data_IF_975233501069
#
_entry.id   IF_975233501069
#
_cell.length_a   1.000
_cell.length_b   1.000
_cell.length_c   1.000
_cell.angle_alpha   90.00
_cell.angle_beta   90.00
_cell.angle_gamma   90.00
#
_symmetry.space_group_name_H-M   'P 1'
#
loop_
_entity.id
_entity.type
_entity.pdbx_description
1 polymer ?
#
# COMPACT_ATOMS: atom_id res chain seq x y z
N UNK A 1 16.30 10.32 12.22
CA UNK A 1 16.46 11.06 13.40
C UNK A 1 16.51 10.51 14.32
N UNK A 2 17.01 9.45 14.99
CA UNK A 2 16.92 8.43 16.06
C UNK A 2 17.96 8.30 17.38
N UNK A 3 18.59 10.08 17.27
CA UNK A 3 19.75 10.44 18.90
C UNK A 3 19.78 11.20 19.15
N UNK A 4 18.64 12.03 18.89
CA UNK A 4 18.77 13.63 19.48
C UNK A 4 18.14 13.86 21.40
N UNK A 5 17.47 12.75 21.82
CA UNK A 5 16.93 13.01 23.33
C UNK A 5 17.68 11.86 24.02
N UNK A 6 18.88 12.23 24.39
CA UNK A 6 19.99 12.05 25.71
C UNK A 6 19.09 12.81 27.02
N UNK A 7 18.63 11.38 27.48
CA UNK A 7 17.46 12.13 28.80
C UNK A 7 17.96 13.18 29.88
N UNK A 8 19.37 13.87 29.30
CA UNK A 8 19.82 15.40 30.30
C UNK A 8 19.62 16.33 28.96
N UNK A 9 19.37 16.21 28.30
CA UNK A 9 18.78 17.36 27.25
C UNK A 9 17.22 17.86 27.39
N UNK A 10 16.65 16.77 28.10
CA UNK A 10 14.84 16.50 28.00
C UNK A 10 14.78 17.84 29.31
N UNK A 11 15.64 17.60 30.46
CA UNK A 11 15.37 18.22 31.59
C UNK A 11 15.63 19.86 31.51
N UNK A 12 16.83 19.87 30.99
CA UNK A 12 17.16 21.54 30.83
C UNK A 12 16.25 21.99 29.79
N UNK A 13 15.43 21.53 28.50
CA UNK A 13 14.21 22.00 28.09
C UNK A 13 13.38 22.28 28.54
N UNK A 14 12.94 22.07 29.73
CA UNK A 14 11.65 21.61 30.47
C UNK A 14 12.09 22.76 32.08
N UNK A 15 13.41 23.34 32.13
CA UNK A 15 13.29 24.09 32.92
C UNK A 15 13.50 25.75 32.27
N UNK A 16 14.54 25.68 30.42
CA UNK A 16 14.18 26.69 30.28
C UNK A 16 12.85 27.43 29.62
N UNK A 17 11.43 26.33 29.17
CA UNK A 17 10.22 26.40 29.65
C UNK A 17 9.56 26.97 30.26
N UNK A 18 9.80 26.33 31.71
CA UNK A 18 9.18 26.85 33.20
C UNK A 18 9.67 28.41 33.36
N UNK A 19 11.24 28.71 33.16
CA UNK A 19 11.72 29.73 33.42
C UNK A 19 11.24 31.04 32.42
N UNK A 20 10.80 30.74 30.56
CA UNK A 20 10.12 31.81 30.25
C UNK A 20 8.97 31.76 30.47
N UNK A 21 8.19 31.20 30.88
CA UNK A 21 6.40 31.18 31.31
C UNK A 21 6.44 32.00 32.30
N UNK A 22 7.30 31.68 33.44
CA UNK A 22 7.34 32.94 34.25
C UNK A 22 7.91 34.26 34.04
N UNK A 23 8.62 34.51 33.25
CA UNK A 23 8.76 35.79 32.83
C UNK A 23 7.97 36.31 31.91
N UNK A 24 7.13 35.37 31.22
CA UNK A 24 5.92 36.41 30.50
C UNK A 24 5.14 36.64 31.34
N UNK A 25 4.53 35.72 32.58
CA UNK A 25 4.01 35.85 33.51
C UNK A 25 3.96 37.52 34.36
N UNK A 26 5.68 37.92 34.51
CA UNK A 26 5.74 38.94 35.03
C UNK A 26 5.40 40.05 34.19
N UNK A 27 6.16 39.81 33.19
CA UNK A 27 5.69 41.25 32.01
C UNK A 27 4.33 41.02 31.82
N UNK A 28 3.57 40.58 31.93
CA UNK A 28 2.30 40.92 31.51
C UNK A 28 1.59 41.27 32.99
N UNK A 29 2.18 40.92 33.73
CA UNK A 29 1.31 41.44 35.53
C UNK A 29 2.34 43.13 35.68
N UNK A 30 2.93 43.05 35.49
CA UNK A 30 4.01 44.37 35.73
C UNK A 30 2.98 45.89 34.39
N UNK A 31 2.88 44.95 33.00
CA UNK A 31 2.01 45.73 32.11
C UNK A 31 0.83 46.42 32.77
N UNK A 32 0.16 45.23 33.55
CA UNK A 32 -1.47 45.51 33.97
C UNK A 32 -1.29 46.50 35.35
N UNK A 33 -0.39 46.19 36.37
CA UNK A 33 -0.38 47.00 37.35
C UNK A 33 0.03 48.39 37.23
N UNK A 34 1.76 48.63 36.61
CA UNK A 34 2.37 49.90 35.97
C UNK A 34 1.87 51.06 35.38
N UNK A 35 1.43 50.09 34.14
CA UNK A 35 0.84 50.89 32.58
C UNK A 35 -0.64 50.95 33.05
N UNK A 36 -1.54 50.40 33.49
CA UNK A 36 -2.84 50.23 33.34
C UNK A 36 -3.18 50.66 34.50
N UNK A 37 -2.88 50.97 35.78
CA UNK A 37 -2.72 51.56 37.16
C UNK A 37 -4.05 50.58 37.83
N UNK A 38 -4.06 49.29 37.31
CA UNK A 38 -4.95 48.31 38.15
C UNK A 38 -4.71 47.73 39.36
N UNK A 39 -5.72 47.89 40.38
CA UNK A 39 -5.45 47.10 41.54
C UNK A 39 -4.50 45.87 41.37
N UNK A 40 -3.63 46.00 42.53
CA UNK A 40 -2.83 44.57 42.43
C UNK A 40 -4.17 43.28 42.53
N UNK A 41 -5.23 43.33 43.49
CA UNK A 41 -6.23 42.03 42.56
C UNK A 41 -6.67 41.82 41.23
N UNK A 42 -7.18 43.20 40.63
CA UNK A 42 -7.09 42.57 39.46
C UNK A 42 -5.85 42.49 38.34
N UNK A 43 -5.04 43.02 38.38
CA UNK A 43 -4.03 42.80 37.74
C UNK A 43 -3.36 41.47 37.64
N UNK A 44 -3.33 40.95 38.65
CA UNK A 44 -3.22 39.05 39.37
C UNK A 44 -4.55 38.22 38.39
N UNK A 45 -5.73 38.55 38.59
CA UNK A 45 -6.52 37.73 38.13
C UNK A 45 -6.86 37.51 36.83
N UNK A 46 -6.35 39.15 36.15
CA UNK A 46 -6.17 39.11 34.39
C UNK A 46 -4.93 38.53 34.11
N UNK A 47 -3.65 38.97 34.82
CA UNK A 47 -2.58 37.85 34.12
C UNK A 47 -2.45 36.62 34.63
N UNK A 48 -3.40 35.87 35.20
CA UNK A 48 -3.49 34.80 35.70
C UNK A 48 -4.81 34.24 33.87
N UNK A 49 -5.71 35.11 33.87
CA UNK A 49 -6.54 34.65 33.17
C UNK A 49 -5.93 34.18 31.20
N UNK A 50 -5.34 35.48 30.95
CA UNK A 50 -3.96 35.45 30.04
C UNK A 50 -3.43 34.18 29.89
N UNK A 51 -2.57 34.07 30.85
CA UNK A 51 -1.63 33.00 30.83
C UNK A 51 -1.87 31.63 30.34
N UNK A 52 -3.10 31.57 31.65
CA UNK A 52 -4.05 30.06 31.19
C UNK A 52 -4.60 29.87 29.79
N UNK A 53 -5.03 31.12 29.31
CA UNK A 53 -5.07 30.97 27.81
C UNK A 53 -4.46 30.72 26.78
N UNK A 54 -3.67 31.09 27.47
CA UNK A 54 -1.28 31.27 26.18
C UNK A 54 -1.03 29.66 26.37
N UNK A 55 -1.66 28.92 27.80
CA UNK A 55 -1.00 27.75 27.84
C UNK A 55 -2.09 26.58 27.13
N UNK A 56 -3.00 27.14 27.56
CA UNK A 56 -4.31 26.28 26.79
C UNK A 56 -3.58 25.96 25.49
N UNK A 57 -3.81 27.64 24.53
CA UNK A 57 -3.45 27.55 23.13
C UNK A 57 -2.69 27.04 22.90
N UNK A 58 -1.23 27.05 23.29
CA UNK A 58 -0.03 26.15 23.28
C UNK A 58 -0.43 24.84 23.58
N UNK A 59 -1.11 24.00 24.48
CA UNK A 59 -1.53 22.83 24.23
C UNK A 59 -1.86 21.71 23.26
N UNK A 60 -2.90 23.01 22.98
CA UNK A 60 -3.95 22.57 21.55
C UNK A 60 -2.85 22.76 20.41
N UNK A 61 -1.91 23.57 19.92
CA UNK A 61 -1.18 23.42 19.00
C UNK A 61 -0.11 22.28 19.30
N UNK A 62 0.43 21.86 20.64
CA UNK A 62 0.65 20.76 20.47
C UNK A 62 0.55 19.39 19.96
N UNK A 63 -0.56 19.73 20.92
CA UNK A 63 -1.87 18.42 20.55
C UNK A 63 -1.73 17.81 18.93
N UNK A 64 -2.28 18.93 18.34
CA UNK A 64 -2.51 19.19 16.95
C UNK A 64 -1.25 18.61 15.47
N UNK A 65 0.13 19.16 16.52
CA UNK A 65 1.45 19.02 15.76
C UNK A 65 1.40 16.96 16.14
N UNK A 66 0.84 16.92 17.57
CA UNK A 66 1.39 15.19 17.86
C UNK A 66 0.28 14.27 17.10
N UNK A 67 -0.95 14.64 16.56
CA UNK A 67 -1.96 13.99 15.85
C UNK A 67 -0.91 14.05 14.67
N UNK A 68 -0.65 15.04 13.65
CA UNK A 68 -0.59 15.23 12.24
C UNK A 68 0.71 14.04 12.36
N UNK A 69 2.21 13.77 13.04
CA UNK A 69 3.06 13.30 13.58
C UNK A 69 2.24 11.50 13.67
N UNK A 70 1.19 11.39 14.41
CA UNK A 70 0.84 9.72 14.62
C UNK A 70 -0.13 9.70 13.17
N UNK A 71 -0.64 10.71 12.40
CA UNK A 71 -1.40 10.22 11.20
C UNK A 71 -0.13 10.10 9.94
N UNK A 72 1.03 10.90 9.72
CA UNK A 72 1.94 10.33 9.25
C UNK A 72 3.02 9.28 9.42
N UNK A 73 2.70 8.86 10.44
CA UNK A 73 3.48 7.59 11.29
C UNK A 73 2.69 6.43 10.55
N UNK A 74 1.04 6.72 11.01
CA UNK A 74 0.20 5.11 10.32
C UNK A 74 0.26 5.54 8.98
N UNK A 75 0.75 6.04 8.21
CA UNK A 75 0.05 6.27 6.48
C UNK A 75 1.57 5.42 6.25
N UNK A 76 2.89 5.82 6.59
CA UNK A 76 4.29 5.20 6.59
C UNK A 76 4.03 3.78 6.92
N UNK A 77 3.43 3.39 8.07
CA UNK A 77 2.92 2.16 8.39
C UNK A 77 2.32 1.52 7.68
N UNK A 78 0.98 1.92 7.22
CA UNK A 78 0.18 1.11 6.38
C UNK A 78 0.50 1.04 5.13
N UNK A 79 1.44 2.06 3.95
CA UNK A 79 2.32 1.97 3.08
C UNK A 79 3.84 0.30 3.22
N UNK A 80 3.99 0.34 4.20
CA UNK A 80 4.96 -0.59 4.08
C UNK A 80 4.43 -2.14 4.93
N UNK A 81 2.88 -2.07 5.60
CA UNK A 81 2.30 -3.22 5.54
C UNK A 81 1.50 -3.12 4.42
N UNK A 82 1.35 -2.99 3.67
CA UNK A 82 0.97 -2.73 2.15
C UNK A 82 2.05 -3.39 1.35
N UNK A 83 3.26 -2.98 1.17
CA UNK A 83 4.24 -3.32 0.70
C UNK A 83 4.68 -5.00 0.60
N UNK A 84 4.49 -5.05 2.16
CA UNK A 84 4.84 -6.62 2.87
C UNK A 84 3.65 -7.31 2.44
N UNK A 85 2.67 -6.80 2.55
CA UNK A 85 1.43 -7.66 2.05
C UNK A 85 1.31 -8.10 0.72
N UNK A 86 1.41 -7.15 -0.62
CA UNK A 86 2.00 -7.70 -1.97
C UNK A 86 3.37 -8.46 -2.29
N UNK A 87 4.33 -8.44 -1.62
CA UNK A 87 5.48 -9.11 -1.78
C UNK A 87 4.95 -10.87 -0.73
N UNK A 88 4.49 -10.66 -0.15
CA UNK A 88 3.43 -12.18 0.44
C UNK A 88 2.75 -12.66 -0.83
N UNK A 89 1.80 -11.97 -1.08
CA UNK A 89 0.87 -12.82 -2.16
C UNK A 89 1.86 -13.02 -3.05
N UNK A 90 2.69 -12.02 -3.64
CA UNK A 90 3.92 -12.46 -4.67
C UNK A 90 4.57 -13.30 -4.62
N UNK A 91 5.18 -13.88 -3.19
CA UNK A 91 5.94 -14.96 -2.53
C UNK A 91 5.00 -16.62 -3.34
N UNK A 92 3.71 -16.22 -3.14
CA UNK A 92 2.74 -17.59 -3.29
C UNK A 92 3.51 -17.96 -4.19
N UNK A 93 3.49 -17.65 -5.80
CA UNK A 93 3.76 -18.21 -6.96
C UNK A 93 5.32 -19.49 -6.84
N UNK A 94 6.07 -19.09 -5.64
CA UNK A 94 7.00 -19.55 -5.74
C UNK A 94 7.37 -20.78 -4.56
N UNK A 95 5.91 -21.05 -3.94
CA UNK A 95 5.86 -21.92 -3.04
C UNK A 95 5.73 -23.31 -3.62
N UNK A 96 6.24 -23.84 -2.73
CA UNK A 96 6.65 -25.62 -3.47
C UNK A 96 5.46 -26.10 -4.30
N UNK A 97 3.84 -25.86 -3.32
CA UNK A 97 2.88 -26.27 -4.48
C UNK A 97 2.66 -25.93 -5.39
N UNK A 98 3.19 -24.59 -5.78
CA UNK A 98 2.96 -23.80 -7.27
C UNK A 98 4.15 -23.88 -7.99
N UNK A 99 5.44 -24.10 -7.57
CA UNK A 99 6.29 -25.08 -8.22
C UNK A 99 5.45 -26.31 -9.18
N UNK A 100 5.32 -27.17 -8.47
CA UNK A 100 5.09 -28.45 -9.42
C UNK A 100 3.73 -28.07 -10.68
N UNK A 101 2.80 -26.78 -10.33
CA UNK A 101 1.85 -26.61 -10.94
C UNK A 101 2.36 -25.96 -12.03
N UNK A 102 3.22 -24.79 -11.80
CA UNK A 102 4.11 -24.03 -13.18
C UNK A 102 4.68 -24.97 -14.03
N UNK A 103 5.34 -26.13 -13.25
CA UNK A 103 5.99 -27.02 -14.28
C UNK A 103 5.04 -27.92 -15.23
N UNK A 104 4.05 -28.00 -14.30
CA UNK A 104 2.91 -28.77 -14.96
C UNK A 104 2.33 -27.75 -16.15
N UNK A 105 2.20 -26.39 -15.91
CA UNK A 105 1.63 -25.44 -16.95
C UNK A 105 2.84 -25.57 -17.97
N UNK A 106 4.39 -25.16 -17.80
CA UNK A 106 5.20 -25.17 -18.83
C UNK A 106 5.19 -26.36 -20.18
N UNK A 107 5.14 -27.45 -19.30
CA UNK A 107 5.35 -28.65 -19.68
C UNK A 107 4.08 -28.46 -21.36
N UNK A 108 2.73 -28.46 -20.74
CA UNK A 108 1.40 -27.77 -21.58
C UNK A 108 1.54 -27.23 -22.41
N UNK A 109 1.93 -25.60 -22.25
CA UNK A 109 2.37 -24.85 -22.99
C UNK A 109 3.72 -25.40 -24.11
N UNK A 110 4.31 -25.43 -23.81
CA UNK A 110 5.53 -26.24 -24.76
C UNK A 110 4.81 -27.14 -25.45
N UNK A 111 4.04 -28.33 -24.75
CA UNK A 111 3.53 -29.68 -25.85
C UNK A 111 2.92 -28.84 -27.02
N UNK A 112 1.71 -28.25 -26.36
CA UNK A 112 0.65 -27.58 -27.01
C UNK A 112 0.71 -26.54 -27.64
N UNK A 113 1.56 -25.98 -28.15
CA UNK A 113 2.62 -24.72 -28.68
C UNK A 113 1.72 -24.33 -29.74
N UNK A 114 1.44 -25.39 -30.34
CA UNK A 114 0.91 -25.28 -31.61
C UNK A 114 -0.67 -25.27 -31.72
N UNK A 115 -1.00 -25.89 -30.88
CA UNK A 115 -2.66 -25.86 -30.64
C UNK A 115 -2.90 -24.64 -29.70
N UNK A 116 -1.91 -23.82 -28.64
CA UNK A 116 -2.56 -22.44 -28.55
C UNK A 116 -2.77 -21.19 -29.50
N UNK A 117 -2.23 -21.56 -30.73
CA UNK A 117 -2.68 -20.73 -32.20
C UNK A 117 -4.08 -21.06 -32.62
N UNK A 118 -4.53 -19.55 -32.69
CA UNK A 118 -5.61 -19.28 -32.98
C UNK A 118 -6.49 -20.14 -33.75
N UNK A 119 -5.84 -20.71 -34.97
CA UNK A 119 -6.19 -21.43 -36.31
C UNK A 119 -6.56 -22.84 -35.66
N UNK A 120 -6.12 -23.58 -34.19
CA UNK A 120 -6.58 -24.76 -33.56
C UNK A 120 -6.37 -24.47 -32.27
N UNK A 121 -7.55 -23.54 -31.66
CA UNK A 121 -7.86 -23.44 -29.93
C UNK A 121 -8.49 -24.28 -30.19
N UNK A 122 -9.51 -24.61 -30.62
CA UNK A 122 -10.89 -25.63 -30.26
C UNK A 122 -10.24 -26.95 -29.83
N UNK A 123 -8.83 -27.44 -30.85
CA UNK A 123 -8.60 -28.58 -30.14
C UNK A 123 -7.76 -28.96 -29.05
N UNK A 124 -7.24 -27.38 -28.96
CA UNK A 124 -6.33 -27.31 -27.33
C UNK A 124 -7.48 -27.43 -26.60
N UNK A 125 -8.78 -26.82 -26.52
CA UNK A 125 -10.00 -27.13 -25.64
C UNK A 125 -10.62 -28.48 -25.50
N UNK A 126 -10.57 -29.26 -27.13
CA UNK A 126 -10.90 -29.96 -26.75
C UNK A 126 -9.53 -31.46 -25.92
N UNK A 127 -8.32 -30.68 -26.12
CA UNK A 127 -7.38 -31.39 -25.11
C UNK A 127 -7.24 -31.04 -23.61
N UNK A 128 -7.69 -30.29 -23.17
CA UNK A 128 -7.85 -30.08 -22.15
C UNK A 128 -9.32 -30.60 -21.31
N UNK A 129 -10.50 -30.52 -22.28
CA UNK A 129 -11.64 -30.90 -21.42
C UNK A 129 -11.37 -32.55 -21.76
N UNK A 130 -10.74 -33.39 -21.74
CA UNK A 130 -10.02 -35.08 -21.62
C UNK A 130 -10.09 -35.17 -20.42
N UNK A 131 -10.89 -36.14 -19.72
CA UNK A 131 -10.69 -37.01 -18.45
C UNK A 131 -8.99 -37.05 -18.30
N UNK A 132 -8.64 -37.65 -19.55
CA UNK A 132 -6.90 -38.06 -19.36
C UNK A 132 -6.15 -36.79 -18.52
N UNK A 133 -6.14 -35.23 -19.29
CA UNK A 133 -5.37 -34.75 -19.29
C UNK A 133 -6.19 -33.56 -17.56
N UNK A 134 -6.42 -34.16 -16.72
CA UNK A 134 -6.89 -33.27 -15.64
C UNK A 134 -6.16 -32.73 -14.94
N UNK A 135 -4.73 -32.94 -14.75
CA UNK A 135 -3.58 -32.75 -14.25
C UNK A 135 -3.18 -30.95 -15.09
N UNK A 136 -3.09 -31.38 -16.19
CA UNK A 136 -2.78 -29.86 -16.90
C UNK A 136 -4.08 -29.13 -16.57
N UNK A 137 -5.28 -29.59 -17.19
CA UNK A 137 -6.07 -28.69 -17.07
C UNK A 137 -6.40 -27.84 -15.51
N UNK A 138 -6.21 -28.48 -14.50
CA UNK A 138 -6.00 -27.92 -13.04
C UNK A 138 -5.06 -26.79 -13.21
N UNK A 139 -3.69 -27.63 -13.65
CA UNK A 139 -2.51 -26.34 -13.64
C UNK A 139 -2.68 -24.61 -14.15
N UNK A 140 -3.28 -25.34 -15.80
CA UNK A 140 -3.75 -23.99 -16.39
C UNK A 140 -4.81 -23.30 -15.67
N UNK A 141 -5.78 -23.77 -14.81
CA UNK A 141 -6.86 -22.90 -14.43
C UNK A 141 -6.40 -22.42 -13.14
N UNK A 142 -5.54 -23.00 -12.40
CA UNK A 142 -5.21 -22.46 -10.92
C UNK A 142 -4.06 -21.56 -11.48
N UNK A 143 -3.27 -21.66 -12.42
CA UNK A 143 -2.28 -20.80 -12.79
C UNK A 143 -3.39 -19.07 -13.42
N UNK A 144 -4.25 -19.42 -14.11
CA UNK A 144 -5.02 -18.38 -14.55
C UNK A 144 -5.87 -17.80 -13.52
N UNK A 145 -6.72 -18.36 -12.48
CA UNK A 145 -7.27 -18.08 -11.50
C UNK A 145 -5.84 -17.22 -10.88
N UNK A 146 -4.96 -17.40 -10.52
CA UNK A 146 -4.21 -16.99 -9.64
C UNK A 146 -4.17 -15.63 -9.93
N UNK A 147 -3.59 -15.63 -11.55
CA UNK A 147 -3.13 -13.91 -12.66
C UNK A 147 -4.47 -13.00 -11.85
N UNK A 148 -5.69 -13.82 -12.33
CA UNK A 148 -6.76 -12.60 -12.30
C UNK A 148 -6.85 -12.66 -11.06
N UNK A 149 -6.73 -13.20 -9.80
CA UNK A 149 -7.18 -12.66 -8.50
C UNK A 149 -5.72 -11.44 -8.18
N UNK A 150 -4.72 -11.93 -8.15
CA UNK A 150 -4.15 -10.94 -8.09
C UNK A 150 -4.13 -9.47 -9.03
N UNK A 151 -4.70 -9.92 -10.37
CA UNK A 151 -5.13 -8.37 -10.75
C UNK A 151 -6.24 -7.77 -10.99
N UNK A 152 -7.08 -8.67 -10.27
CA UNK A 152 -7.85 -8.05 -9.33
C UNK A 152 -7.90 -6.84 -8.31
N UNK A 153 -7.05 -7.47 -7.39
CA UNK A 153 -6.42 -6.82 -6.38
C UNK A 153 -5.65 -5.76 -6.40
N UNK A 154 -5.20 -5.88 -7.91
CA UNK A 154 -4.18 -4.24 -8.28
C UNK A 154 -5.22 -3.35 -8.61
N UNK A 155 -5.86 -4.03 -9.72
CA UNK A 155 -7.15 -2.94 -10.26
C UNK A 155 -7.93 -1.91 -8.69
N UNK A 156 -8.18 -3.03 -7.76
CA UNK A 156 -8.85 -2.00 -6.74
C UNK A 156 -8.01 -0.83 -6.02
N UNK A 157 -6.68 -1.60 -5.93
CA UNK A 157 -5.60 -0.96 -4.89
C UNK A 157 -5.56 -1.91 -3.64
N UNK A 158 -6.06 -2.99 -3.42
CA UNK A 158 -5.20 -3.52 -2.29
C UNK A 158 -4.18 -4.27 -2.57
N UNK A 159 -3.19 -4.42 -3.76
CA UNK A 159 -1.85 -4.67 -3.75
C UNK A 159 -1.56 -3.47 -4.95
N UNK A 160 0.23 -3.31 -4.18
CA UNK A 160 0.88 -2.32 -4.88
C UNK A 160 1.35 -2.71 -6.24
N UNK A 161 0.50 -1.68 -7.39
CA UNK A 161 1.01 -2.48 -9.12
C UNK A 161 2.38 -2.25 -9.11
N UNK A 162 3.58 -1.03 -8.67
CA UNK A 162 4.57 -0.92 -9.10
C UNK A 162 5.31 -2.31 -8.48
N UNK A 163 5.24 -2.85 -7.03
CA UNK A 163 5.42 -3.59 -6.62
C UNK A 163 5.19 -4.88 -7.35
N UNK A 164 3.81 -5.58 -7.52
CA UNK A 164 3.43 -6.42 -8.69
C UNK A 164 4.17 -6.43 -10.01
N UNK A 165 4.17 -5.34 -10.44
CA UNK A 165 5.00 -4.95 -12.19
C UNK A 165 5.97 -5.83 -11.70
N UNK A 166 7.36 -5.21 -10.86
CA UNK A 166 8.35 -5.56 -10.79
C UNK A 166 8.73 -6.66 -10.50
N UNK A 167 8.13 -7.82 -9.76
CA UNK A 167 8.30 -8.50 -9.57
C UNK A 167 7.60 -9.91 -10.64
N UNK A 168 6.47 -9.62 -11.53
CA UNK A 168 5.34 -10.12 -12.23
C UNK A 168 5.28 -9.96 -13.88
N UNK A 169 5.52 -8.78 -13.97
CA UNK A 169 5.27 -7.73 -14.93
C UNK A 169 5.45 -8.62 -16.39
N UNK A 170 7.05 -9.32 -16.43
CA UNK A 170 7.46 -9.69 -17.47
C UNK A 170 7.28 -11.31 -17.76
N UNK A 171 6.00 -12.01 -16.22
CA UNK A 171 5.75 -13.20 -16.24
C UNK A 171 4.23 -13.26 -16.54
N UNK A 172 3.87 -12.12 -15.97
CA UNK A 172 2.37 -11.98 -16.76
C UNK A 172 2.22 -11.91 -18.26
N UNK A 173 2.72 -10.43 -19.11
CA UNK A 173 2.85 -10.53 -20.09
C UNK A 173 3.22 -12.11 -21.01
N UNK A 174 4.39 -12.49 -20.70
CA UNK A 174 4.48 -13.50 -21.30
C UNK A 174 3.38 -14.86 -20.85
N UNK A 175 2.86 -15.29 -20.04
CA UNK A 175 2.00 -16.11 -20.22
C UNK A 175 0.44 -15.43 -20.81
N UNK A 176 0.42 -14.37 -20.19
CA UNK A 176 -0.96 -13.57 -21.20
C UNK A 176 -0.92 -13.85 -22.91
N UNK A 177 0.80 -13.30 -23.10
CA UNK A 177 0.65 -13.55 -24.99
C UNK A 177 0.73 -15.14 -25.14
N UNK A 178 1.09 -15.88 -24.59
CA UNK A 178 1.02 -17.34 -24.84
C UNK A 178 -0.59 -18.29 -25.07
N UNK A 179 -1.58 -17.44 -23.59
CA UNK A 179 -2.62 -18.16 -23.63
C UNK A 179 -4.10 -16.90 -24.43
N UNK A 180 -3.49 -15.65 -24.72
CA UNK A 180 -4.51 -15.09 -25.24
C UNK A 180 -5.55 -15.56 -25.97
N UNK A 181 -5.20 -16.55 -27.16
CA UNK A 181 -5.83 -17.38 -27.87
C UNK A 181 -6.72 -17.93 -26.98
N UNK A 182 -6.97 -18.93 -25.97
CA UNK A 182 -7.17 -19.52 -25.19
C UNK A 182 -8.00 -19.10 -24.12
N UNK A 183 -7.51 -17.39 -24.09
CA UNK A 183 -8.40 -16.67 -23.31
C UNK A 183 -9.48 -16.16 -23.99
N UNK A 184 -9.29 -15.48 -24.95
CA UNK A 184 -10.50 -15.11 -26.01
C UNK A 184 -11.77 -15.65 -26.60
N UNK A 185 -11.02 -17.43 -26.73
CA UNK A 185 -12.40 -18.57 -27.11
C UNK A 185 -12.94 -18.83 -25.86
N UNK A 186 -12.40 -18.56 -24.62
CA UNK A 186 -13.61 -19.08 -23.27
C UNK A 186 -14.47 -17.99 -23.17
N UNK A 187 -13.60 -16.26 -23.29
CA UNK A 187 -14.70 -15.58 -23.06
C UNK A 187 -15.88 -15.54 -24.16
N UNK A 188 -16.02 -15.99 -25.49
CA UNK A 188 -16.76 -16.04 -26.17
C UNK A 188 -17.93 -16.76 -25.60
N UNK A 189 -17.89 -17.77 -24.55
CA UNK A 189 -18.79 -18.69 -23.87
C UNK A 189 -19.01 -17.47 -22.69
N UNK A 190 -17.95 -17.29 -21.75
CA UNK A 190 -18.06 -16.45 -20.40
C UNK A 190 -17.10 -15.34 -20.43
N UNK A 191 -17.87 -14.40 -21.08
CA UNK A 191 -16.91 -12.95 -20.86
C UNK A 191 -16.48 -11.91 -19.72
N UNK A 192 -16.54 -12.84 -18.69
CA UNK A 192 -16.10 -12.11 -17.51
C UNK A 192 -14.71 -12.78 -17.39
N UNK A 193 -14.48 -14.49 -17.76
CA UNK A 193 -13.15 -14.82 -17.46
C UNK A 193 -11.65 -14.67 -17.82
N UNK A 194 -11.40 -13.89 -17.02
CA UNK A 194 -9.59 -13.46 -16.73
C UNK A 194 -9.67 -12.20 -17.15
N UNK A 195 -10.89 -11.32 -17.06
CA UNK A 195 -10.73 -10.08 -17.37
C UNK A 195 -9.80 -9.04 -17.28
N UNK A 196 -10.14 -9.05 -15.49
CA UNK A 196 -9.16 -8.32 -14.80
C UNK A 196 -7.69 -8.19 -15.21
N UNK A 197 -6.66 -9.87 -15.73
CA UNK A 197 -5.63 -10.30 -15.86
C UNK A 197 -5.22 -9.54 -17.48
N UNK A 198 -6.54 -9.70 -18.17
CA UNK A 198 -6.17 -9.34 -19.37
C UNK A 198 -5.63 -7.60 -19.65
N UNK A 199 -6.65 -6.89 -18.93
CA UNK A 199 -6.81 -5.68 -19.09
C UNK A 199 -5.12 -4.96 -18.36
N UNK A 200 -4.75 -5.84 -17.11
CA UNK A 200 -3.57 -5.66 -16.56
C UNK A 200 -2.24 -5.93 -17.43
N UNK A 201 -1.96 -7.37 -17.76
CA UNK A 201 -1.37 -7.83 -18.60
C UNK A 201 -1.15 -6.60 -20.01
N UNK A 202 -2.27 -6.14 -20.73
CA UNK A 202 -1.97 -5.32 -21.81
C UNK A 202 -1.73 -3.86 -21.13
N UNK A 203 -2.06 -3.93 -20.60
CA UNK A 203 -1.72 -1.81 -19.80
C UNK A 203 -0.51 -2.21 -19.64
N UNK A 204 0.32 -2.89 -19.27
CA UNK A 204 1.94 -3.39 -18.57
C UNK A 204 2.92 -3.80 -19.53
N UNK A 205 2.12 -4.50 -20.90
CA UNK A 205 2.92 -4.77 -21.88
C UNK A 205 3.10 -3.18 -22.91
N UNK A 206 1.61 -2.60 -22.64
CA UNK A 206 2.02 -1.12 -23.44
C UNK A 206 2.86 0.38 -22.90
N UNK A 207 2.55 -0.33 -21.62
CA UNK A 207 4.01 0.71 -20.97
C UNK A 207 5.51 0.36 -21.15
N UNK A 208 5.83 -0.98 -21.51
CA UNK A 208 7.06 -1.46 -21.85
C UNK A 208 7.77 -0.93 -23.18
N UNK A 209 6.35 -0.92 -23.91
CA UNK A 209 6.79 -0.45 -25.46
C UNK A 209 7.09 1.62 -25.67
N UNK A 210 6.70 1.90 -24.80
CA UNK A 210 6.57 3.39 -24.41
C UNK A 210 7.86 3.83 -24.23
#
# INVERSE_FOLDING_TARGET
MKGLFNKKYSIKLVWILLIGLAVIFCFVFLGFHFIANWSFASSLDYTAKITLAMLAFLTLIYHIHNLENQIRTQEESNKQNLSKYTYDICADFRRPTMMEINEHLRCLIRDQNDNLQSQNISKFSLFIDDPKNIKQRQALAITLNYFESISAMVLVGDLDDEIVKRLFGKLFGRYYVKLQHYINFRQEEAPKSWINFEKLAKKWIDDEKS
#
